data_IF_913560876381
#
_entry.id   IF_913560876381
#
_cell.length_a   1.000
_cell.length_b   1.000
_cell.length_c   1.000
_cell.angle_alpha   90.00
_cell.angle_beta   90.00
_cell.angle_gamma   90.00
#
_symmetry.space_group_name_H-M   'P 1'
#
loop_
_entity.id
_entity.type
_entity.pdbx_description
1 polymer ?
#
# COMPACT_ATOMS: atom_id res chain seq x y z
N UNK A 1 19.63 4.72 -7.45
CA UNK A 1 18.80 5.20 -6.61
C UNK A 1 17.47 4.85 -6.31
N UNK A 2 17.27 3.92 -6.59
CA UNK A 2 15.54 3.86 -6.14
C UNK A 2 15.39 3.01 -4.55
N UNK A 3 15.85 2.88 -3.48
CA UNK A 3 16.12 1.89 -2.55
C UNK A 3 15.74 2.63 -1.64
N UNK A 4 15.24 3.70 -1.21
CA UNK A 4 15.04 4.29 -0.06
C UNK A 4 13.90 5.50 0.06
N UNK A 5 13.04 5.47 -0.83
CA UNK A 5 11.87 6.46 -0.69
C UNK A 5 10.38 5.64 -0.59
N UNK A 6 10.50 4.62 0.17
CA UNK A 6 9.32 3.62 0.25
C UNK A 6 8.49 4.17 1.69
N UNK A 7 9.12 4.79 2.67
CA UNK A 7 9.00 4.66 4.11
C UNK A 7 7.96 5.69 4.46
N UNK A 8 7.03 6.10 3.73
CA UNK A 8 5.71 6.89 4.05
C UNK A 8 4.13 6.22 3.22
N UNK A 9 3.58 5.62 4.02
CA UNK A 9 2.06 5.95 4.05
C UNK A 9 1.39 4.54 3.73
N UNK A 10 1.74 3.46 3.00
CA UNK A 10 1.23 2.20 3.46
C UNK A 10 2.26 1.34 4.18
N UNK A 11 2.11 0.82 5.51
CA UNK A 11 2.35 0.02 6.17
C UNK A 11 3.93 -0.47 5.63
N UNK A 12 4.96 -0.12 6.38
CA UNK A 12 6.69 -0.32 5.48
C UNK A 12 6.45 -1.55 5.55
N UNK A 13 6.07 -2.71 6.24
CA UNK A 13 5.68 -4.02 6.81
C UNK A 13 5.14 -4.72 5.49
N UNK A 14 4.60 -4.41 3.90
CA UNK A 14 4.36 -5.21 3.00
C UNK A 14 5.12 -4.63 1.86
N UNK A 15 5.97 -3.61 1.60
CA UNK A 15 7.13 -3.56 0.95
C UNK A 15 8.76 -4.06 1.09
N UNK A 16 8.89 -3.79 2.10
CA UNK A 16 10.01 -4.57 2.90
C UNK A 16 10.35 -6.60 2.47
N UNK A 17 8.92 -6.46 2.69
CA UNK A 17 8.74 -8.25 2.41
C UNK A 17 8.92 -8.73 0.85
N UNK A 18 8.63 -7.91 -0.49
CA UNK A 18 8.98 -8.20 -1.38
C UNK A 18 10.27 -7.56 -1.76
N UNK A 19 10.70 -7.04 -1.38
CA UNK A 19 12.40 -6.73 -1.65
C UNK A 19 13.34 -7.56 -1.70
N UNK A 20 13.53 -8.53 -0.12
CA UNK A 20 14.13 -9.42 -0.25
C UNK A 20 13.48 -11.06 -0.59
N UNK A 21 14.07 -10.75 -2.22
CA UNK A 21 13.51 -12.12 -2.82
C UNK A 21 14.69 -13.13 -2.94
N UNK A 22 15.83 -13.26 -1.81
CA UNK A 22 17.08 -13.60 -1.89
C UNK A 22 17.63 -14.56 -0.71
N UNK A 23 16.20 -15.07 -0.38
CA UNK A 23 16.21 -16.38 0.78
C UNK A 23 15.21 -17.02 1.11
N UNK A 24 15.07 -18.36 0.74
CA UNK A 24 14.35 -19.16 1.63
C UNK A 24 14.36 -18.97 3.21
N UNK A 25 12.44 -18.98 3.19
CA UNK A 25 12.45 -18.95 5.40
C UNK A 25 12.43 -17.65 5.24
N UNK A 26 11.68 -16.34 5.37
CA UNK A 26 10.94 -16.09 5.91
C UNK A 26 9.57 -16.10 6.64
N UNK A 27 9.84 -16.77 7.50
CA UNK A 27 8.39 -16.41 8.57
C UNK A 27 8.78 -16.03 9.66
N UNK A 28 8.20 -14.66 9.50
CA UNK A 28 7.78 -13.29 9.72
C UNK A 28 6.28 -13.04 11.18
N UNK A 29 7.26 -14.26 12.23
CA UNK A 29 6.11 -14.35 13.30
C UNK A 29 6.35 -12.86 14.33
N UNK A 30 7.04 -12.35 13.68
CA UNK A 30 7.53 -10.94 14.80
C UNK A 30 6.32 -9.81 14.98
N UNK A 31 5.97 -9.39 13.48
CA UNK A 31 5.07 -8.25 13.35
C UNK A 31 3.69 -8.72 13.65
N UNK A 32 3.00 -9.69 13.86
CA UNK A 32 1.82 -10.23 13.93
C UNK A 32 0.52 -10.25 12.99
N UNK A 33 1.72 -9.83 11.87
CA UNK A 33 0.84 -10.06 10.35
C UNK A 33 1.29 -11.76 9.82
N UNK A 34 -0.04 -12.43 10.12
CA UNK A 34 0.38 -13.83 9.50
C UNK A 34 0.13 -13.75 8.40
N UNK A 35 0.83 -13.58 7.66
CA UNK A 35 1.63 -13.99 5.92
C UNK A 35 1.27 -15.82 5.66
N UNK A 36 0.26 -16.01 5.00
CA UNK A 36 0.16 -16.87 4.99
C UNK A 36 0.79 -17.62 3.41
N UNK A 37 1.74 -18.61 3.34
CA UNK A 37 2.33 -19.21 2.22
C UNK A 37 1.13 -20.32 1.37
N UNK A 38 1.00 -20.23 0.42
CA UNK A 38 0.02 -21.36 -0.03
C UNK A 38 0.85 -21.99 -0.86
N UNK A 39 0.71 -23.64 -1.03
CA UNK A 39 0.72 -24.30 -2.86
C UNK A 39 -0.56 -23.82 -3.93
N UNK A 40 -0.03 -23.81 -5.30
CA UNK A 40 -1.10 -23.34 -5.87
C UNK A 40 -2.41 -24.52 -5.81
N UNK A 41 -2.10 -25.79 -5.54
CA UNK A 41 -3.47 -26.79 -5.70
C UNK A 41 -4.06 -26.52 -4.47
N UNK A 42 -3.48 -26.14 -2.93
CA UNK A 42 -4.18 -25.67 -1.72
C UNK A 42 -4.99 -24.53 -2.39
N UNK A 43 -4.28 -23.16 -3.34
CA UNK A 43 -4.89 -22.21 -4.03
C UNK A 43 -5.97 -22.28 -4.61
N UNK A 44 -5.95 -22.92 -5.48
CA UNK A 44 -7.12 -23.65 -6.40
C UNK A 44 -8.14 -24.32 -5.46
N UNK A 45 -7.98 -25.19 -4.54
CA UNK A 45 -9.24 -25.26 -3.92
C UNK A 45 -9.78 -24.73 -3.15
N UNK A 46 -9.12 -23.21 -2.48
CA UNK A 46 -9.67 -22.60 -1.60
C UNK A 46 -9.85 -21.09 -2.29
N UNK A 47 -9.91 -20.99 -4.01
CA UNK A 47 -10.01 -19.87 -3.74
C UNK A 47 -10.94 -19.07 -4.02
N UNK A 48 -12.79 -19.13 -3.83
CA UNK A 48 -13.38 -18.50 -3.41
C UNK A 48 -13.11 -17.41 -1.82
N UNK A 49 -12.98 -18.72 -0.99
CA UNK A 49 -12.44 -18.35 0.34
C UNK A 49 -11.25 -17.78 0.26
N UNK A 50 -10.35 -17.49 -0.12
CA UNK A 50 -9.18 -17.20 -0.14
C UNK A 50 -9.52 -15.42 -0.67
N UNK A 51 -10.12 -15.38 -1.51
CA UNK A 51 -10.49 -14.26 -2.24
C UNK A 51 -11.25 -13.41 -1.15
N UNK A 52 -12.91 -13.81 -0.45
CA UNK A 52 -13.52 -13.24 0.67
C UNK A 52 -12.38 -13.20 1.61
N UNK A 53 -11.43 -13.89 1.66
CA UNK A 53 -10.54 -13.37 3.40
C UNK A 53 -9.61 -12.19 2.70
N UNK A 54 -9.21 -12.12 1.52
CA UNK A 54 -8.01 -10.58 1.20
C UNK A 54 -8.86 -9.76 1.23
N UNK A 55 -10.34 -9.95 1.02
CA UNK A 55 -11.41 -8.28 1.07
C UNK A 55 -11.53 -7.96 2.34
N UNK A 56 -11.63 -8.96 3.47
CA UNK A 56 -11.66 -8.76 4.47
C UNK A 56 -11.03 -8.23 5.57
N UNK A 57 -9.47 -9.00 5.64
CA UNK A 57 -8.27 -8.80 6.25
C UNK A 57 -7.47 -7.46 5.87
N UNK A 58 -7.78 -7.44 4.35
CA UNK A 58 -6.77 -6.48 4.02
C UNK A 58 -4.97 -7.06 3.98
N UNK A 59 -5.08 -8.24 4.33
CA UNK A 59 -3.73 -9.34 3.98
C UNK A 59 -3.13 -10.20 2.77
N UNK A 60 -2.00 -10.12 2.37
CA UNK A 60 -1.69 -10.71 1.38
C UNK A 60 -1.92 -12.25 1.27
N UNK A 61 -2.08 -13.06 0.34
CA UNK A 61 -1.57 -14.16 0.42
C UNK A 61 -0.69 -14.78 -0.71
N UNK A 62 0.71 -15.41 -0.02
CA UNK A 62 1.63 -15.92 -1.04
C UNK A 62 1.24 -17.45 -1.54
N UNK A 63 1.51 -17.10 -2.76
CA UNK A 63 1.08 -18.88 -3.93
C UNK A 63 2.39 -19.16 -4.18
N UNK A 64 2.53 -20.04 -3.76
CA UNK A 64 3.93 -20.89 -4.40
C UNK A 64 3.55 -21.96 -5.07
N UNK A 65 4.32 -22.73 -6.62
CA UNK A 65 4.11 -22.81 -7.49
C UNK A 65 5.46 -24.03 -8.29
N UNK A 66 5.33 -24.82 -8.67
CA UNK A 66 7.07 -25.36 -9.64
C UNK A 66 7.21 -23.95 -10.86
N UNK A 67 5.99 -23.33 -11.49
CA UNK A 67 6.01 -22.72 -12.91
C UNK A 67 6.28 -21.01 -12.05
N UNK A 68 5.97 -21.26 -10.85
CA UNK A 68 6.36 -19.77 -10.67
C UNK A 68 5.67 -18.99 -9.38
N UNK A 69 6.04 -18.49 -8.34
CA UNK A 69 4.72 -17.69 -7.41
C UNK A 69 4.11 -16.19 -7.95
N UNK A 70 3.11 -16.45 -7.07
CA UNK A 70 1.96 -15.18 -7.21
C UNK A 70 1.36 -14.79 -6.12
N UNK A 71 0.87 -13.53 -5.40
CA UNK A 71 0.02 -12.81 -4.24
C UNK A 71 -1.05 -12.78 -4.81
N UNK A 72 -1.70 -12.91 -3.97
CA UNK A 72 -3.44 -12.68 -4.16
C UNK A 72 -3.50 -11.17 -3.34
N UNK A 73 -3.95 -10.42 -3.44
CA UNK A 73 -4.27 -8.96 -2.58
C UNK A 73 -6.10 -8.71 -3.57
N UNK A 74 -6.51 -8.06 -2.26
CA UNK A 74 -7.35 -7.08 -2.71
C UNK A 74 -7.49 -6.15 -3.96
N UNK A 75 -8.52 -6.12 -4.31
CA UNK A 75 -8.53 -4.84 -6.06
C UNK A 75 -8.36 -3.75 -4.65
N UNK A 76 -9.09 -3.36 -4.13
CA UNK A 76 -8.90 -2.02 -3.20
C UNK A 76 -7.72 -1.73 -2.84
N UNK A 77 -7.10 -2.81 -2.83
CA UNK A 77 -5.42 -2.89 -1.63
C UNK A 77 -4.39 -2.17 -2.89
N UNK A 78 -4.63 -3.06 -4.17
CA UNK A 78 -3.95 -2.99 -5.48
C UNK A 78 -4.15 -1.46 -5.54
N UNK A 79 -4.87 -1.03 -6.22
CA UNK A 79 -5.79 0.23 -5.98
C UNK A 79 -4.79 1.73 -5.76
N UNK A 80 -5.36 1.61 -4.18
CA UNK A 80 -4.70 2.55 -3.45
C UNK A 80 -3.08 2.54 -3.18
N UNK A 81 -2.67 0.90 -3.50
CA UNK A 81 -0.91 0.93 -3.64
C UNK A 81 -0.90 2.15 -5.08
N UNK A 82 -1.52 1.72 -6.07
CA UNK A 82 -1.11 2.18 -7.20
C UNK A 82 -1.03 3.56 -7.52
N UNK A 83 -2.30 4.21 -6.69
CA UNK A 83 -2.15 5.41 -6.35
C UNK A 83 -1.44 6.30 -5.40
N UNK A 84 -0.80 5.71 -4.39
CA UNK A 84 0.26 5.78 -3.66
C UNK A 84 1.78 6.03 -4.28
N UNK A 85 1.73 5.22 -5.31
CA UNK A 85 3.14 4.79 -6.12
C UNK A 85 3.05 6.21 -7.14
N UNK A 86 1.91 6.61 -7.64
CA UNK A 86 1.43 7.66 -8.56
C UNK A 86 1.70 9.06 -7.76
N UNK A 87 1.29 9.23 -6.45
CA UNK A 87 1.78 10.17 -5.83
C UNK A 87 2.66 11.15 -5.09
N UNK A 88 3.40 9.39 -5.64
CA UNK A 88 5.15 9.69 -4.68
C UNK A 88 6.22 9.72 -6.00
N UNK A 89 5.49 9.44 -7.36
CA UNK A 89 5.88 9.53 -8.17
C UNK A 89 6.12 11.30 -8.75
N UNK A 90 5.18 12.31 -8.48
CA UNK A 90 5.22 13.56 -8.97
C UNK A 90 6.60 14.33 -7.53
N UNK A 91 7.10 15.13 -8.30
CA UNK A 91 8.24 15.43 -7.34
C UNK A 91 7.60 16.22 -6.78
N UNK A 92 8.12 16.58 -5.82
CA UNK A 92 8.08 17.49 -4.23
C UNK A 92 6.63 17.49 -3.86
N UNK A 93 5.60 16.48 -3.96
CA UNK A 93 4.21 16.26 -3.83
C UNK A 93 4.21 15.75 -1.75
N UNK A 94 5.12 15.20 -2.20
CA UNK A 94 4.73 14.51 -0.58
C UNK A 94 5.65 15.57 0.47
N UNK A 95 6.80 16.06 -0.32
CA UNK A 95 7.15 17.56 0.68
C UNK A 95 6.47 18.37 1.23
N UNK A 96 5.22 18.82 -0.19
CA UNK A 96 4.90 20.11 0.03
C UNK A 96 3.21 19.80 1.21
N UNK A 97 3.03 18.51 1.33
CA UNK A 97 1.49 17.86 2.21
C UNK A 97 2.62 17.96 3.55
N UNK A 98 3.74 17.65 3.58
CA UNK A 98 4.14 17.61 4.89
C UNK A 98 4.90 18.83 5.58
N UNK A 99 5.06 20.00 4.39
CA UNK A 99 4.95 21.00 4.76
C UNK A 99 3.53 22.02 4.97
N UNK A 100 2.72 21.63 4.61
CA UNK A 100 1.16 21.92 5.07
C UNK A 100 0.85 21.49 6.16
N UNK A 101 1.09 20.39 6.42
CA UNK A 101 0.72 19.73 7.70
C UNK A 101 1.21 20.13 8.84
N UNK A 102 2.58 20.46 8.66
CA UNK A 102 3.86 21.14 9.74
C UNK A 102 2.78 22.51 10.20
N UNK A 103 2.65 23.32 8.80
CA UNK A 103 2.37 24.88 8.82
C UNK A 103 0.70 24.98 10.26
N UNK A 104 0.24 24.01 10.01
CA UNK A 104 -0.92 23.75 10.64
C UNK A 104 -1.52 25.66 10.30
N UNK A 105 -1.70 25.69 9.28
CA UNK A 105 -2.16 26.71 8.59
C UNK A 105 -3.57 26.84 8.45
N UNK A 106 -4.73 26.18 8.94
CA UNK A 106 -5.68 26.02 8.95
C UNK A 106 -7.05 27.56 8.71
N UNK A 107 -7.68 27.47 7.61
CA UNK A 107 -8.77 28.62 7.53
C UNK A 107 -9.53 27.88 8.04
N UNK A 108 -10.80 28.89 7.77
CA UNK A 108 -12.39 28.40 8.06
C UNK A 108 -12.96 28.34 6.84
N UNK A 109 -14.06 27.58 6.86
CA UNK A 109 -14.95 27.63 5.29
C UNK A 109 -15.15 28.79 5.38
N UNK A 110 -15.37 30.02 5.48
CA UNK A 110 -15.91 31.56 5.27
C UNK A 110 -14.73 31.92 5.07
N UNK A 111 -13.51 31.96 5.29
CA UNK A 111 -12.28 32.32 4.88
C UNK A 111 -11.83 31.72 3.29
N UNK A 112 -11.73 30.37 3.32
CA UNK A 112 -11.56 29.88 2.23
C UNK A 112 -12.51 30.38 0.68
N UNK A 113 -13.50 30.21 1.62
CA UNK A 113 -14.82 30.56 0.52
C UNK A 113 -14.35 32.24 -0.14
N UNK A 114 -14.09 32.87 0.56
CA UNK A 114 -14.02 34.56 0.90
C UNK A 114 -12.41 34.75 0.06
N UNK A 115 -11.60 33.52 0.25
CA UNK A 115 -10.40 33.95 -1.03
C UNK A 115 -10.15 33.50 -2.56
N UNK A 116 -11.47 32.77 -2.63
CA UNK A 116 -12.13 32.10 -3.75
C UNK A 116 -12.83 32.83 -5.03
N UNK A 117 -13.56 33.72 -4.06
CA UNK A 117 -14.71 34.82 -4.54
C UNK A 117 -13.80 36.19 -4.95
N UNK A 118 -12.24 36.22 -4.89
CA UNK A 118 -11.65 37.43 -5.24
C UNK A 118 -11.14 36.76 -6.43
N UNK A 119 -11.41 35.22 -7.12
CA UNK A 119 -10.90 35.19 -8.44
C UNK A 119 -11.56 35.28 -9.87
N UNK A 120 -12.77 35.73 -9.35
CA UNK A 120 -13.50 36.26 -10.93
C UNK A 120 -13.44 37.64 -10.97
N UNK A 121 -11.78 37.83 -11.71
CA UNK A 121 -11.96 38.73 -12.66
C UNK A 121 -10.35 38.12 -13.62
#
# INVERSE_FOLDING_TARGET
>A
MINEAIACGVDALMIEAIASTKSSTINRTSLGLSMKILNASEARAKFFSLVEQVNKDHLPRFITSRQGDAVLLSKSDWESIQETLYLQSIPNLVESIKAAEQANDWVSEDEFLGALNGLED
#
